data_IF_305451998166
#
_entry.id   IF_305451998166
#
_cell.length_a   1.000
_cell.length_b   1.000
_cell.length_c   1.000
_cell.angle_alpha   90.00
_cell.angle_beta   90.00
_cell.angle_gamma   90.00
#
_symmetry.space_group_name_H-M   'P 1'
#
loop_
_entity.id
_entity.type
_entity.pdbx_description
1 polymer ?
#
# COMPACT_ATOMS: atom_id res chain seq x y z
N UNK A 1 3.68 10.94 -31.80
CA UNK A 1 3.54 9.47 -30.83
C UNK A 1 3.74 10.69 -29.94
N UNK A 2 2.89 10.10 -29.01
CA UNK A 2 2.25 10.29 -27.16
C UNK A 2 3.24 9.84 -26.43
N UNK A 3 3.57 10.44 -25.83
CA UNK A 3 4.72 9.50 -24.47
C UNK A 3 3.79 10.01 -23.43
N UNK A 4 3.40 8.84 -22.39
CA UNK A 4 3.40 9.05 -21.33
C UNK A 4 4.09 9.66 -20.05
N UNK A 5 3.68 10.55 -19.35
CA UNK A 5 4.47 11.30 -18.75
C UNK A 5 4.31 10.45 -16.66
N UNK A 6 4.03 9.28 -16.67
CA UNK A 6 3.54 8.35 -15.86
C UNK A 6 5.05 7.98 -15.37
N UNK A 7 4.68 7.97 -14.21
CA UNK A 7 6.84 7.55 -13.74
C UNK A 7 7.26 6.52 -14.54
N UNK A 8 8.25 6.29 -14.90
CA UNK A 8 9.01 5.00 -14.94
C UNK A 8 9.78 4.72 -14.33
N UNK A 9 9.93 3.21 -14.20
CA UNK A 9 10.94 2.65 -13.60
C UNK A 9 12.72 2.37 -14.25
N UNK A 10 12.41 2.65 -15.54
CA UNK A 10 13.77 3.04 -16.44
C UNK A 10 14.35 4.47 -16.49
N UNK A 11 14.53 4.93 -16.04
CA UNK A 11 14.81 6.47 -16.38
C UNK A 11 16.34 6.37 -16.69
N UNK A 12 16.53 6.98 -17.61
CA UNK A 12 17.81 7.28 -17.91
C UNK A 12 18.76 8.40 -17.51
N UNK A 13 20.19 8.13 -17.45
CA UNK A 13 20.85 9.30 -17.01
C UNK A 13 20.76 9.74 -15.48
N UNK A 14 20.04 8.79 -14.72
CA UNK A 14 19.87 9.12 -12.86
C UNK A 14 21.14 8.53 -12.24
N UNK A 15 21.63 7.79 -12.59
CA UNK A 15 23.02 7.25 -11.71
C UNK A 15 23.65 7.93 -10.70
N UNK A 16 23.69 9.11 -10.89
CA UNK A 16 24.60 10.02 -9.80
C UNK A 16 23.07 10.18 -8.63
N UNK A 17 21.80 10.32 -8.61
CA UNK A 17 20.42 10.18 -8.03
C UNK A 17 20.83 9.14 -7.09
N UNK A 18 20.78 8.19 -7.70
CA UNK A 18 20.43 6.38 -7.47
C UNK A 18 21.98 6.37 -6.37
N UNK A 19 23.49 6.73 -6.61
CA UNK A 19 24.46 6.85 -5.66
C UNK A 19 24.08 8.10 -4.47
N UNK A 20 23.64 8.93 -5.20
CA UNK A 20 23.40 9.86 -3.56
C UNK A 20 22.76 9.59 -2.66
N UNK A 21 20.86 8.72 -3.26
CA UNK A 21 20.08 7.76 -2.41
C UNK A 21 20.92 6.89 -1.92
N UNK A 22 21.97 5.79 -2.54
CA UNK A 22 22.45 4.81 -2.21
C UNK A 22 23.11 5.37 -0.78
N UNK A 23 23.91 6.63 -0.89
CA UNK A 23 25.25 6.97 0.57
C UNK A 23 23.85 7.16 1.13
N UNK A 24 22.95 8.36 1.12
CA UNK A 24 22.19 9.03 2.29
C UNK A 24 21.33 8.09 3.00
N UNK A 25 20.71 6.62 2.03
CA UNK A 25 20.09 5.52 3.12
C UNK A 25 21.15 4.73 3.75
N UNK A 26 22.61 5.29 3.57
CA UNK A 26 23.60 4.05 4.33
C UNK A 26 23.64 5.11 6.00
N UNK A 27 23.60 6.66 6.31
CA UNK A 27 23.82 6.78 7.13
C UNK A 27 22.77 6.90 8.06
N UNK A 28 23.57 6.54 9.13
CA UNK A 28 22.10 6.52 10.20
C UNK A 28 21.25 7.43 10.87
N UNK A 29 22.10 8.93 10.79
CA UNK A 29 21.56 10.37 10.75
C UNK A 29 20.46 10.71 9.83
N UNK A 30 20.55 10.57 8.83
CA UNK A 30 20.06 10.82 7.95
C UNK A 30 18.69 10.39 8.11
N UNK A 31 17.45 10.86 7.95
CA UNK A 31 16.28 10.56 8.14
C UNK A 31 15.19 10.96 7.07
N UNK A 32 15.27 12.24 6.66
CA UNK A 32 14.26 12.60 5.38
C UNK A 32 15.37 13.04 4.49
N UNK A 33 14.90 13.04 3.06
CA UNK A 33 15.16 13.15 1.80
C UNK A 33 14.52 14.18 1.18
N UNK A 34 14.54 15.21 0.69
CA UNK A 34 14.11 16.02 -0.04
C UNK A 34 14.49 15.68 -1.73
N UNK A 35 13.82 15.42 -2.70
CA UNK A 35 14.04 15.73 -4.42
C UNK A 35 12.86 16.81 -4.59
N UNK A 36 13.88 17.70 -5.11
CA UNK A 36 12.94 18.94 -5.84
C UNK A 36 13.47 18.76 -7.35
N UNK A 37 12.51 19.91 -7.96
CA UNK A 37 12.43 20.04 -8.96
C UNK A 37 10.76 20.07 -9.63
N UNK A 38 11.06 21.01 -10.85
CA UNK A 38 9.46 21.11 -11.79
C UNK A 38 8.70 20.05 -11.94
N UNK A 39 7.45 20.56 -12.05
CA UNK A 39 6.40 19.30 -12.10
C UNK A 39 6.82 18.50 -13.61
N UNK A 40 6.72 16.99 -13.53
CA UNK A 40 7.43 16.10 -14.97
C UNK A 40 8.65 15.94 -14.71
N UNK A 41 9.69 17.10 -14.01
CA UNK A 41 11.14 16.68 -14.17
C UNK A 41 11.54 15.29 -13.44
N UNK A 42 10.22 13.87 -13.39
CA UNK A 42 10.92 12.60 -13.41
C UNK A 42 11.28 12.35 -11.82
N UNK A 43 11.22 13.33 -10.98
CA UNK A 43 11.40 12.80 -9.26
C UNK A 43 10.71 11.55 -9.31
N UNK A 44 9.51 11.17 -9.39
CA UNK A 44 9.00 9.74 -9.11
C UNK A 44 9.46 8.80 -10.43
N UNK A 45 10.21 8.95 -11.08
CA UNK A 45 10.65 7.82 -12.12
C UNK A 45 11.64 7.45 -11.57
N UNK A 46 13.08 8.44 -10.55
CA UNK A 46 13.89 8.41 -10.24
C UNK A 46 14.03 7.62 -9.08
N UNK A 47 12.67 7.36 -7.83
CA UNK A 47 12.53 7.16 -6.54
C UNK A 47 12.18 5.51 -7.19
N UNK A 48 11.13 5.31 -8.65
CA UNK A 48 10.27 4.35 -8.82
C UNK A 48 12.11 3.20 -9.61
N UNK A 49 12.80 3.65 -10.35
CA UNK A 49 13.90 3.42 -10.75
C UNK A 49 14.64 2.81 -9.73
N UNK A 50 15.42 3.55 -8.58
CA UNK A 50 15.93 3.42 -7.62
C UNK A 50 15.47 2.43 -6.63
N UNK A 51 14.09 1.87 -6.20
CA UNK A 51 13.34 0.85 -5.64
C UNK A 51 13.38 -0.05 -6.45
N UNK A 52 13.52 -0.44 -7.78
CA UNK A 52 13.75 -1.24 -8.37
C UNK A 52 15.34 -2.29 -8.47
N UNK A 53 15.72 -1.35 -8.87
CA UNK A 53 17.19 -1.30 -9.12
C UNK A 53 17.45 -2.22 -7.79
N UNK A 54 17.18 -1.93 -6.37
CA UNK A 54 17.61 -2.59 -4.98
C UNK A 54 16.82 -4.36 -4.79
N UNK A 55 15.75 -4.39 -5.40
CA UNK A 55 15.13 -5.01 -5.43
C UNK A 55 15.38 -6.31 -6.56
N UNK A 56 16.10 -5.31 -7.36
CA UNK A 56 16.36 -6.70 -8.26
C UNK A 56 17.98 -7.61 -7.72
N UNK A 57 18.87 -6.06 -6.81
CA UNK A 57 20.27 -6.75 -6.42
C UNK A 57 20.13 -8.01 -5.34
N UNK A 58 18.91 -7.85 -4.84
CA UNK A 58 18.13 -8.61 -3.98
C UNK A 58 18.33 -10.43 -4.60
N UNK A 59 18.43 -10.67 -5.92
CA UNK A 59 18.68 -11.83 -6.67
C UNK A 59 19.89 -12.62 -6.50
N UNK A 60 20.64 -11.71 -6.47
CA UNK A 60 22.38 -12.12 -6.16
C UNK A 60 22.70 -12.50 -4.84
N UNK A 61 22.97 -13.68 -4.73
CA UNK A 61 23.71 -14.53 -3.25
C UNK A 61 24.47 -13.90 -2.64
N UNK A 62 25.69 -12.75 -3.30
CA UNK A 62 26.63 -12.34 -2.74
C UNK A 62 26.16 -11.02 -1.80
N UNK A 63 25.02 -10.57 -2.27
CA UNK A 63 24.42 -9.19 -1.89
C UNK A 63 23.77 -8.92 -0.43
N UNK A 64 22.94 -10.93 0.11
CA UNK A 64 22.70 -10.41 1.24
C UNK A 64 23.51 -10.08 2.50
N UNK A 65 24.57 -10.21 2.50
CA UNK A 65 25.67 -8.90 3.34
C UNK A 65 25.18 -7.84 3.11
N UNK A 66 24.84 -6.49 2.56
CA UNK A 66 24.72 -5.57 1.88
C UNK A 66 23.18 -4.82 2.84
N UNK A 67 23.37 -5.47 4.20
CA UNK A 67 21.97 -5.12 4.93
C UNK A 67 20.74 -4.27 4.76
N UNK A 68 21.25 -2.95 4.96
CA UNK A 68 20.64 -1.39 5.18
C UNK A 68 19.42 -1.30 3.90
N UNK A 69 19.80 -0.69 2.91
CA UNK A 69 19.64 -0.63 1.71
C UNK A 69 18.31 -1.34 1.14
N UNK A 70 18.83 -3.21 1.29
CA UNK A 70 17.65 -3.97 1.28
C UNK A 70 16.34 -3.62 1.79
N UNK A 71 16.43 -3.43 2.79
CA UNK A 71 15.41 -3.68 4.05
C UNK A 71 14.18 -2.78 3.81
N UNK A 72 15.51 -1.28 3.30
CA UNK A 72 14.08 -0.10 2.47
C UNK A 72 13.75 -0.47 1.51
N UNK A 73 13.87 -1.27 0.72
CA UNK A 73 13.45 -1.27 -0.78
C UNK A 73 12.25 -2.43 -0.57
N UNK A 74 12.56 -2.91 0.54
CA UNK A 74 10.88 -4.41 1.08
C UNK A 74 10.21 -3.23 1.80
N UNK A 75 10.57 -2.61 2.59
CA UNK A 75 9.50 -1.71 3.35
C UNK A 75 8.98 -0.64 2.66
N UNK A 76 9.40 0.45 1.79
CA UNK A 76 9.42 0.90 0.91
C UNK A 76 7.81 0.95 0.51
N UNK A 77 6.95 2.34 1.15
CA UNK A 77 5.64 3.04 0.56
C UNK A 77 5.57 3.81 -0.04
N UNK A 78 5.03 3.82 -1.15
CA UNK A 78 4.00 4.72 -1.78
C UNK A 78 3.14 5.79 -1.58
N UNK A 79 3.14 6.72 -1.49
CA UNK A 79 2.27 8.25 -0.50
C UNK A 79 2.30 8.67 -1.76
N UNK A 80 1.16 8.95 -2.30
CA UNK A 80 1.01 10.38 -3.54
C UNK A 80 0.07 11.11 -3.19
N UNK A 81 -0.06 12.22 -3.00
CA UNK A 81 -1.34 13.47 -2.98
C UNK A 81 -1.19 13.80 -4.37
N UNK A 82 -2.43 13.16 -5.06
CA UNK A 82 -3.02 14.15 -6.09
C UNK A 82 -3.10 15.24 -5.93
N UNK A 83 -2.40 16.23 -5.74
CA UNK A 83 -2.87 17.53 -5.98
C UNK A 83 -3.63 17.95 -4.47
N UNK A 84 -2.75 18.44 -3.91
CA UNK A 84 -3.00 18.74 -2.27
C UNK A 84 -2.86 20.66 -2.73
N UNK A 85 -4.12 21.12 -2.71
CA UNK A 85 -4.05 22.68 -2.72
C UNK A 85 -4.30 23.23 -1.53
N UNK A 86 -3.05 23.47 -0.91
CA UNK A 86 -3.32 24.47 0.48
C UNK A 86 -4.21 25.22 -0.24
N UNK A 87 -5.40 25.86 -0.12
CA UNK A 87 -6.64 26.79 0.20
C UNK A 87 -5.99 27.87 0.60
N UNK A 88 -5.27 29.00 0.23
CA UNK A 88 -4.81 30.00 0.54
C UNK A 88 -5.90 31.06 0.37
N UNK A 89 -6.81 31.13 1.28
CA UNK A 89 -8.07 32.56 1.30
C UNK A 89 -7.19 33.58 0.95
N UNK A 90 -7.05 34.13 -0.88
CA UNK A 90 -6.08 35.74 -0.83
C UNK A 90 -6.53 36.71 -0.33
N UNK A 91 -5.48 37.12 0.67
CA UNK A 91 -5.44 38.24 1.17
C UNK A 91 -6.05 39.37 0.21
N UNK A 92 -8.04 39.42 0.49
CA UNK A 92 -8.64 40.27 0.20
C UNK A 92 -10.04 40.86 1.20
N UNK A 93 -9.96 42.10 1.89
CA UNK A 93 -10.70 42.18 2.50
C UNK A 93 -10.74 41.62 4.26
N UNK A 94 -11.39 42.53 4.97
CA UNK A 94 -11.39 42.76 6.60
C UNK A 94 -11.92 41.75 7.50
N UNK A 95 -11.92 41.03 7.83
CA UNK A 95 -12.15 40.69 9.57
C UNK A 95 -11.53 40.43 10.85
N UNK A 96 -11.58 41.32 12.06
CA UNK A 96 -10.68 40.83 13.05
C UNK A 96 -11.38 39.75 13.80
N UNK A 97 -10.57 38.73 13.54
CA UNK A 97 -10.68 37.39 15.38
C UNK A 97 -10.89 35.80 14.70
N UNK A 98 -10.35 35.84 13.64
CA UNK A 98 -10.21 34.54 13.51
C UNK A 98 -9.17 33.94 12.84
N UNK A 99 -7.73 34.12 12.76
CA UNK A 99 -6.68 34.19 12.22
C UNK A 99 -5.69 32.43 12.94
N UNK A 100 -6.23 32.05 14.25
CA UNK A 100 -5.59 30.71 14.91
C UNK A 100 -6.20 29.91 14.54
N UNK A 101 -7.11 29.60 13.71
CA UNK A 101 -7.91 28.35 13.92
C UNK A 101 -8.02 27.64 12.75
N UNK A 102 -7.52 28.58 11.29
CA UNK A 102 -7.98 28.10 9.74
C UNK A 102 -6.43 27.11 9.52
N UNK A 103 -5.31 27.81 9.77
CA UNK A 103 -4.06 26.94 9.80
C UNK A 103 -3.96 25.50 10.31
N UNK A 104 -4.53 25.57 11.56
CA UNK A 104 -4.44 24.37 12.56
C UNK A 104 -5.44 23.48 11.26
N UNK A 105 -6.54 24.04 11.18
CA UNK A 105 -7.54 23.02 10.48
C UNK A 105 -7.14 21.98 9.40
N UNK A 106 -6.53 23.17 8.49
CA UNK A 106 -5.26 22.53 7.09
C UNK A 106 -4.60 21.67 7.21
N UNK A 107 -3.56 21.56 8.11
CA UNK A 107 -2.88 20.88 9.07
C UNK A 107 -2.85 19.79 9.50
N UNK A 108 -4.74 19.73 9.88
CA UNK A 108 -4.65 18.34 10.91
C UNK A 108 -5.14 17.63 9.56
N UNK A 109 -6.15 18.20 8.61
CA UNK A 109 -6.78 17.50 7.46
C UNK A 109 -5.53 16.70 6.41
N UNK A 110 -3.94 17.54 6.44
CA UNK A 110 -3.06 16.73 6.18
C UNK A 110 -2.68 15.69 6.49
N UNK A 111 -2.44 15.91 7.65
CA UNK A 111 -2.02 15.30 8.76
C UNK A 111 -3.13 13.69 8.99
N UNK A 112 -4.37 13.66 8.79
CA UNK A 112 -5.23 13.19 8.65
C UNK A 112 -5.20 11.95 7.21
N UNK A 113 -4.82 12.63 6.23
CA UNK A 113 -5.28 12.31 4.83
C UNK A 113 -3.70 11.34 4.99
N UNK A 114 -2.76 11.39 5.56
CA UNK A 114 -1.32 10.94 5.53
C UNK A 114 -1.36 9.71 6.37
N UNK A 115 -2.18 10.00 7.64
CA UNK A 115 -2.21 9.09 8.34
C UNK A 115 -3.57 7.85 8.04
N UNK A 116 -4.62 7.87 6.97
CA UNK A 116 -5.05 7.55 5.98
C UNK A 116 -4.30 6.49 5.15
N UNK A 117 -3.76 7.30 4.68
CA UNK A 117 -2.64 6.66 3.29
C UNK A 117 -2.00 5.63 4.08
N UNK A 118 -1.42 6.00 5.01
CA UNK A 118 -0.35 4.58 5.91
C UNK A 118 -1.45 4.15 6.24
N UNK A 119 -2.25 3.96 7.07
CA UNK A 119 -3.16 2.85 7.82
C UNK A 119 -3.67 2.24 6.30
N UNK A 120 -4.19 2.40 5.19
CA UNK A 120 -4.96 1.55 3.97
C UNK A 120 -3.66 0.70 3.39
N UNK A 121 -2.27 0.82 3.50
CA UNK A 121 -1.61 0.82 3.57
C UNK A 121 -1.03 -1.06 4.07
N UNK A 122 -1.51 -0.72 5.08
CA UNK A 122 -1.37 -2.11 6.06
C UNK A 122 -2.07 -2.93 5.84
N UNK A 123 -2.01 -4.58 6.20
CA UNK A 123 -2.73 -5.12 6.10
C UNK A 123 -3.47 -5.04 7.60
N UNK A 124 -5.06 -5.48 7.49
CA UNK A 124 -5.93 -5.43 8.29
C UNK A 124 -5.66 -6.08 9.78
N UNK A 125 -5.19 -7.16 9.63
CA UNK A 125 -4.88 -8.32 10.78
C UNK A 125 -3.87 -8.08 11.25
N UNK A 126 -2.49 -6.75 10.83
CA UNK A 126 -1.45 -6.42 11.51
C UNK A 126 -2.06 -4.90 12.67
N UNK A 127 -3.20 -4.42 12.50
CA UNK A 127 -3.95 -3.38 13.48
C UNK A 127 -5.25 -3.24 13.91
N UNK A 128 -5.53 -4.43 14.67
CA UNK A 128 -6.67 -4.88 14.44
C UNK A 128 -7.39 -4.12 15.52
N UNK A 129 -7.06 -3.34 16.37
CA UNK A 129 -7.88 -2.14 17.21
C UNK A 129 -8.18 -0.98 16.48
N UNK A 130 -7.00 -0.74 15.00
CA UNK A 130 -7.72 0.39 14.34
C UNK A 130 -8.93 0.52 14.40
N UNK A 131 -9.51 2.06 14.29
CA UNK A 131 -10.32 2.89 13.97
C UNK A 131 -11.02 2.59 12.49
N UNK A 132 -9.87 2.74 12.10
CA UNK A 132 -9.90 3.06 10.00
C UNK A 132 -10.16 1.41 9.82
N UNK A 133 -11.79 1.39 9.80
CA UNK A 133 -12.21 0.22 8.93
C UNK A 133 -11.73 -0.44 7.64
N UNK A 134 -11.06 -1.40 7.39
CA UNK A 134 -10.81 -1.80 6.19
C UNK A 134 -11.80 -2.50 5.10
N UNK A 135 -11.89 -2.39 4.26
CA UNK A 135 -12.52 -3.31 3.15
C UNK A 135 -12.50 -4.84 3.31
N UNK A 136 -12.83 -5.69 4.58
CA UNK A 136 -11.81 -7.37 4.47
C UNK A 136 -12.46 -8.01 3.48
N UNK A 137 -11.78 -8.39 2.44
CA UNK A 137 -12.43 -9.17 1.13
C UNK A 137 -12.15 -10.91 2.04
N UNK A 138 -14.02 -11.31 2.40
CA UNK A 138 -14.19 -12.48 3.12
C UNK A 138 -13.22 -13.30 2.11
N UNK A 139 -12.85 -14.36 3.38
CA UNK A 139 -11.84 -15.49 2.46
C UNK A 139 -12.77 -16.78 1.98
N UNK A 140 -13.38 -17.14 0.55
CA UNK A 140 -14.25 -17.71 0.56
C UNK A 140 -13.97 -18.90 0.70
N UNK A 141 -12.61 -19.27 1.12
CA UNK A 141 -11.99 -20.64 1.37
C UNK A 141 -12.95 -21.88 2.66
N UNK A 142 -12.91 -20.61 3.57
CA UNK A 142 -13.74 -21.04 4.91
C UNK A 142 -15.57 -21.60 4.34
N UNK A 143 -16.15 -20.78 3.39
CA UNK A 143 -17.25 -20.95 3.30
C UNK A 143 -17.60 -22.40 2.17
N UNK A 144 -16.39 -22.18 1.57
CA UNK A 144 -16.34 -23.64 0.65
C UNK A 144 -16.50 -24.74 1.80
N UNK A 145 -15.73 -24.92 2.20
CA UNK A 145 -15.94 -26.23 3.31
C UNK A 145 -16.87 -26.20 4.07
N UNK A 146 -17.69 -25.63 4.49
CA UNK A 146 -18.71 -26.00 5.23
C UNK A 146 -19.95 -26.63 4.21
N UNK A 147 -20.05 -25.89 2.84
CA UNK A 147 -20.96 -26.25 2.02
C UNK A 147 -20.70 -27.15 1.46
N UNK A 148 -19.41 -27.88 1.46
CA UNK A 148 -18.97 -29.16 0.98
C UNK A 148 -19.18 -30.25 1.60
N UNK A 149 -19.06 -30.15 3.35
CA UNK A 149 -19.42 -30.64 4.12
C UNK A 149 -20.39 -31.35 4.05
N UNK A 150 -21.61 -30.12 4.25
CA UNK A 150 -22.99 -30.24 4.41
C UNK A 150 -23.32 -31.21 3.18
N UNK A 151 -22.90 -31.00 1.66
CA UNK A 151 -23.51 -31.85 0.74
C UNK A 151 -23.22 -33.49 0.98
N UNK A 152 -21.83 -33.09 1.41
CA UNK A 152 -21.59 -35.00 1.52
C UNK A 152 -22.22 -35.61 2.54
N UNK A 153 -22.98 -34.60 3.85
CA UNK A 153 -23.44 -35.24 4.67
C UNK A 153 -25.06 -35.53 4.12
N UNK A 154 -25.60 -34.93 3.30
CA UNK A 154 -26.88 -35.06 2.49
C UNK A 154 -26.29 -37.01 1.84
N UNK A 155 -25.37 -36.77 1.14
CA UNK A 155 -25.33 -38.23 0.41
C UNK A 155 -25.42 -38.87 1.09
N UNK A 156 -23.87 -38.81 1.92
CA UNK A 156 -24.19 -40.29 2.99
C UNK A 156 -25.75 -40.64 3.63
N UNK A 157 -26.42 -39.87 3.60
CA UNK A 157 -27.74 -39.44 4.39
C UNK A 157 -29.12 -40.45 3.75
N UNK A 158 -28.65 -39.60 2.16
CA UNK A 158 -29.45 -40.87 0.82
C UNK A 158 -28.84 -42.10 0.87
N UNK A 159 -27.22 -42.60 1.05
CA UNK A 159 -26.93 -43.93 0.87
C UNK A 159 -27.42 -44.57 1.81
N UNK A 160 -27.62 -43.89 2.98
CA UNK A 160 -28.21 -44.77 4.06
C UNK A 160 -29.67 -45.19 4.12
N UNK A 161 -30.01 -44.60 3.43
CA UNK A 161 -31.70 -44.55 3.79
C UNK A 161 -32.58 -45.83 2.35
N UNK A 162 -31.29 -45.14 0.91
CA UNK A 162 -32.19 -46.11 -0.04
C UNK A 162 -31.66 -47.54 0.15
N UNK A 163 -30.80 -48.37 0.42
CA UNK A 163 -31.33 -49.83 1.36
C UNK A 163 -32.48 -49.72 1.82
N UNK A 164 -32.40 -49.09 2.86
CA UNK A 164 -33.63 -49.48 4.25
C UNK A 164 -34.89 -49.23 3.83
N UNK A 165 -35.01 -48.28 2.59
CA UNK A 165 -36.41 -48.20 1.96
C UNK A 165 -36.74 -49.08 1.05
N UNK A 166 -35.93 -49.51 0.32
CA UNK A 166 -36.16 -50.73 -0.60
C UNK A 166 -36.33 -52.28 0.02
N UNK A 167 -35.91 -52.55 1.38
CA UNK A 167 -35.96 -53.46 2.00
C UNK A 167 -37.69 -53.87 2.68
N UNK A 168 -38.05 -52.35 2.78
CA UNK A 168 -39.39 -52.67 3.71
C UNK A 168 -40.18 -52.19 2.54
N UNK A 169 -40.42 -52.68 1.32
CA UNK A 169 -41.59 -52.30 0.05
C UNK A 169 -41.27 -53.37 -0.77
N UNK A 170 -40.64 -54.54 -0.53
CA UNK A 170 -40.65 -55.84 -1.14
C UNK A 170 -40.35 -56.65 0.02
N UNK A 171 -40.95 -56.76 1.02
CA UNK A 171 -41.40 -57.27 2.08
C UNK A 171 -43.24 -56.87 2.30
#
# INVERSE_FOLDING_TARGET
MYKALTPTDSAEQVEEYLEALTWALQQKDIHNIALAGAYGSGKSSIIETFLRREREKKRTIVDRLRSRNQRISAISMKISMAEFEIWKEDAGKQEKTRRHDDSSQTLNEVSEWILKQIFYKVESNEIPQSRYHKLCRRAFWSDYTSVALALFLIVSLIFLFVPFTLDRMLA
#
